data_IF_239848038583
#
_entry.id   IF_239848038583
#
_cell.length_a   1.000
_cell.length_b   1.000
_cell.length_c   1.000
_cell.angle_alpha   90.00
_cell.angle_beta   90.00
_cell.angle_gamma   90.00
#
_symmetry.space_group_name_H-M   'P 1'
#
loop_
_entity.id
_entity.type
_entity.pdbx_description
1 polymer ?
#
# COMPACT_ATOMS: atom_id res chain seq x y z
N UNK A 1 15.61 31.53 12.84
CA UNK A 1 14.53 30.36 11.96
C UNK A 1 13.32 30.40 12.31
N UNK A 2 12.95 30.23 11.01
CA UNK A 2 10.59 30.44 10.84
C UNK A 2 10.78 29.21 11.86
N UNK A 3 9.47 29.49 12.89
CA UNK A 3 8.52 28.61 13.40
C UNK A 3 8.25 27.70 12.38
N UNK A 4 7.60 26.62 12.93
CA UNK A 4 6.78 25.77 12.06
C UNK A 4 5.55 26.48 11.40
N UNK A 5 4.99 27.32 12.39
CA UNK A 5 3.68 27.62 11.99
C UNK A 5 4.46 28.63 10.57
N UNK A 6 4.76 29.48 11.12
CA UNK A 6 5.41 30.97 10.22
C UNK A 6 6.09 30.55 8.75
N UNK A 7 6.85 28.84 9.21
CA UNK A 7 7.48 28.22 7.49
C UNK A 7 6.12 27.87 7.14
N UNK A 8 5.15 26.88 7.64
CA UNK A 8 3.95 26.77 6.56
C UNK A 8 3.28 27.87 6.14
N UNK A 9 2.81 28.82 6.63
CA UNK A 9 2.39 30.39 6.41
C UNK A 9 3.36 30.83 5.30
N UNK A 10 4.21 30.66 5.06
CA UNK A 10 5.02 31.20 3.95
C UNK A 10 4.95 30.09 2.84
N UNK A 11 5.33 29.05 3.42
CA UNK A 11 4.59 27.87 2.08
C UNK A 11 3.96 28.29 1.64
N UNK A 12 2.72 28.24 2.20
CA UNK A 12 1.08 28.54 1.89
C UNK A 12 1.20 29.71 1.03
N UNK A 13 1.69 30.82 1.21
CA UNK A 13 1.69 31.80 0.28
C UNK A 13 2.94 31.59 -0.82
N UNK A 14 3.70 30.99 -1.01
CA UNK A 14 4.82 31.09 -1.62
C UNK A 14 5.58 32.03 -1.40
N UNK A 15 5.62 32.20 -0.30
CA UNK A 15 7.08 33.29 -0.29
C UNK A 15 8.02 33.44 0.42
N UNK A 16 8.77 31.77 0.45
CA UNK A 16 9.95 31.40 0.88
C UNK A 16 10.87 31.53 -0.68
N UNK A 17 12.13 31.92 0.29
CA UNK A 17 12.90 32.60 -0.91
C UNK A 17 13.37 31.01 -1.73
N UNK A 18 13.54 30.97 -3.04
CA UNK A 18 14.00 30.35 -3.66
C UNK A 18 15.50 29.22 -2.92
N UNK A 19 16.30 30.49 -2.68
CA UNK A 19 17.64 30.09 -2.18
C UNK A 19 17.83 29.01 -0.41
N UNK A 20 16.47 29.34 0.29
CA UNK A 20 16.20 28.74 1.36
C UNK A 20 15.48 27.59 1.43
N UNK A 21 14.54 27.04 -0.21
CA UNK A 21 13.83 26.07 0.11
C UNK A 21 14.38 25.07 -0.85
N UNK A 22 15.86 24.31 0.45
CA UNK A 22 16.71 23.45 -0.25
C UNK A 22 15.59 21.76 -0.26
N UNK A 23 16.48 20.69 -0.36
CA UNK A 23 16.39 19.80 -0.11
C UNK A 23 15.67 19.39 1.04
N UNK A 24 16.23 20.09 2.33
CA UNK A 24 15.74 19.70 3.84
C UNK A 24 14.36 20.36 4.22
N UNK A 25 14.27 21.80 3.36
CA UNK A 25 13.05 23.02 3.43
C UNK A 25 11.63 21.80 2.92
N UNK A 26 11.90 21.09 1.52
CA UNK A 26 11.06 20.21 1.33
C UNK A 26 10.49 19.15 1.87
N UNK A 27 11.36 18.08 2.37
CA UNK A 27 11.15 17.33 3.51
C UNK A 27 10.34 17.58 4.76
N UNK A 28 10.92 19.04 4.99
CA UNK A 28 10.25 19.68 6.30
C UNK A 28 8.56 20.14 5.97
N UNK A 29 8.59 20.74 5.09
CA UNK A 29 7.30 21.17 4.40
C UNK A 29 6.43 20.09 4.67
N UNK A 30 6.89 19.19 3.67
CA UNK A 30 6.22 17.86 4.03
C UNK A 30 5.82 17.11 5.11
N UNK A 31 6.92 16.68 6.17
CA UNK A 31 6.15 16.42 7.39
C UNK A 31 5.31 17.08 8.36
N UNK A 32 5.66 18.87 8.07
CA UNK A 32 4.54 19.55 8.69
C UNK A 32 3.33 19.63 8.07
N UNK A 33 3.33 19.48 7.21
CA UNK A 33 1.37 19.48 6.28
C UNK A 33 1.35 17.62 6.63
N UNK A 34 1.64 16.61 7.17
CA UNK A 34 1.65 15.50 7.46
C UNK A 34 0.94 15.51 8.65
N UNK A 35 1.70 16.60 9.70
CA UNK A 35 1.43 16.61 11.01
C UNK A 35 0.00 17.47 11.06
N UNK A 36 -0.46 18.43 10.30
CA UNK A 36 -1.58 19.05 10.76
C UNK A 36 -2.96 18.85 9.92
N UNK A 37 -2.68 17.96 9.35
CA UNK A 37 -3.69 17.27 8.71
C UNK A 37 -4.03 15.62 8.32
N UNK A 38 -5.22 15.21 7.85
CA UNK A 38 -5.26 13.75 7.31
C UNK A 38 -4.60 13.94 5.85
N UNK A 39 -4.09 12.66 5.54
CA UNK A 39 -3.00 11.84 4.91
C UNK A 39 -3.44 13.19 3.56
N UNK A 40 -5.07 12.61 2.93
CA UNK A 40 -5.28 13.78 1.13
C UNK A 40 -4.95 15.05 1.58
N UNK A 41 -5.82 15.48 2.84
CA UNK A 41 -5.66 16.95 2.82
C UNK A 41 -3.99 17.69 2.83
N UNK A 42 -3.42 16.74 3.34
CA UNK A 42 -1.73 16.97 3.79
C UNK A 42 -0.89 16.77 2.16
N UNK A 43 -1.34 16.10 1.66
CA UNK A 43 -1.01 15.54 0.34
C UNK A 43 -1.49 16.52 -0.60
N UNK A 44 -2.58 17.32 -0.49
CA UNK A 44 -3.21 18.21 -1.62
C UNK A 44 -2.77 19.59 -1.16
N UNK A 45 -2.07 19.39 0.29
CA UNK A 45 -1.49 21.16 0.46
C UNK A 45 0.21 21.43 0.10
N UNK A 46 0.69 20.26 0.41
CA UNK A 46 1.81 20.01 -0.29
C UNK A 46 2.07 20.19 -1.74
N UNK A 47 1.20 19.83 -2.66
CA UNK A 47 0.73 19.98 -4.12
C UNK A 47 1.17 21.08 -4.75
N UNK A 48 -0.19 21.75 -3.58
CA UNK A 48 0.02 23.20 -4.17
C UNK A 48 0.86 24.18 -3.52
N UNK A 49 1.38 23.79 -2.36
CA UNK A 49 2.67 24.68 -2.16
C UNK A 49 3.80 24.93 -3.06
N UNK A 50 4.02 23.29 -3.08
CA UNK A 50 5.16 22.94 -4.35
C UNK A 50 5.15 24.18 -5.48
N UNK A 51 4.24 23.40 -6.16
CA UNK A 51 3.82 24.14 -7.84
C UNK A 51 3.22 25.77 -7.35
N UNK A 52 3.36 26.29 -6.74
CA UNK A 52 3.57 27.59 -6.28
C UNK A 52 4.65 28.05 -6.02
N UNK A 53 5.50 27.14 -5.44
CA UNK A 53 7.30 28.33 -5.72
C UNK A 53 7.86 27.49 -7.00
N UNK A 54 7.49 26.63 -7.28
CA UNK A 54 7.89 26.61 -8.60
C UNK A 54 7.97 27.31 -9.70
N UNK A 55 6.54 27.87 -9.46
CA UNK A 55 5.92 29.40 -10.86
C UNK A 55 6.39 30.20 -10.03
N UNK A 56 6.71 30.55 -8.81
CA UNK A 56 6.99 31.83 -8.24
C UNK A 56 8.54 31.87 -8.58
N UNK A 57 9.48 30.79 -8.60
CA UNK A 57 10.60 31.00 -9.21
C UNK A 57 11.04 30.53 -10.27
N UNK A 58 10.22 31.01 -10.95
CA UNK A 58 9.90 30.90 -12.58
C UNK A 58 10.48 29.88 -12.96
N UNK A 59 10.22 28.40 -12.46
CA UNK A 59 10.70 27.04 -12.94
C UNK A 59 10.08 25.88 -12.68
N UNK A 60 8.46 26.01 -13.29
CA UNK A 60 7.12 25.16 -12.74
C UNK A 60 7.85 23.98 -13.53
N UNK A 61 8.40 23.56 -14.60
CA UNK A 61 9.16 22.38 -14.57
C UNK A 61 10.04 21.07 -13.45
N UNK A 62 10.16 21.94 -12.19
CA UNK A 62 11.22 21.31 -11.30
C UNK A 62 9.88 20.68 -10.46
N UNK A 63 8.71 20.93 -10.45
CA UNK A 63 7.21 20.41 -9.68
C UNK A 63 7.61 18.74 -10.79
N UNK A 64 7.06 17.91 -9.58
CA UNK A 64 7.44 16.09 -10.24
C UNK A 64 5.96 16.00 -9.15
N UNK A 65 5.15 15.49 -10.14
CA UNK A 65 3.83 14.90 -8.99
C UNK A 65 4.22 13.42 -8.60
N UNK A 66 4.60 12.13 -9.16
CA UNK A 66 5.47 11.13 -8.47
C UNK A 66 6.35 11.26 -7.86
N UNK A 67 7.24 12.09 -7.68
CA UNK A 67 7.89 12.09 -6.30
C UNK A 67 7.60 12.50 -5.27
N UNK A 68 6.93 14.14 -5.39
CA UNK A 68 5.97 14.88 -4.41
C UNK A 68 5.06 13.07 -3.67
N UNK A 69 4.38 12.61 -4.22
CA UNK A 69 3.46 12.08 -3.04
C UNK A 69 3.73 11.02 -3.08
N UNK A 70 4.95 10.36 -3.63
CA UNK A 70 5.71 8.69 -2.98
C UNK A 70 6.73 9.59 -2.00
N UNK A 71 6.74 10.46 -1.96
CA UNK A 71 7.96 10.99 -0.48
C UNK A 71 7.30 11.03 0.56
N UNK A 72 5.68 12.01 0.25
CA UNK A 72 4.71 11.76 1.17
C UNK A 72 4.25 10.65 1.53
N UNK A 73 3.88 9.70 0.64
CA UNK A 73 3.96 8.59 1.14
C UNK A 73 5.20 7.71 2.32
N UNK A 74 6.38 7.85 2.22
CA UNK A 74 6.98 7.12 2.25
C UNK A 74 7.84 7.85 4.37
N UNK A 75 7.50 9.55 4.07
CA UNK A 75 7.34 10.29 4.85
C UNK A 75 6.18 9.74 5.98
N UNK A 76 5.25 9.62 5.33
CA UNK A 76 3.79 9.17 6.55
C UNK A 76 4.32 8.22 6.95
N UNK A 77 4.48 7.11 6.84
CA UNK A 77 5.00 5.66 7.07
C UNK A 77 5.84 6.12 7.88
N UNK A 78 7.22 6.66 7.85
CA UNK A 78 8.15 6.39 8.56
C UNK A 78 7.83 7.23 9.84
N UNK A 79 6.71 8.75 10.24
CA UNK A 79 6.31 9.24 10.53
C UNK A 79 5.71 8.00 11.82
N UNK A 80 4.64 7.28 11.35
CA UNK A 80 3.76 6.07 12.09
C UNK A 80 4.97 5.32 12.76
N UNK A 81 5.70 4.96 11.83
CA UNK A 81 6.82 4.04 12.65
C UNK A 81 7.55 4.58 14.23
N UNK A 82 8.16 5.84 13.87
CA UNK A 82 9.15 6.47 14.82
C UNK A 82 7.69 7.23 15.82
N UNK A 83 6.59 6.86 15.64
CA UNK A 83 5.67 7.66 16.88
C UNK A 83 5.92 9.43 16.73
N UNK A 84 5.19 9.77 17.70
CA UNK A 84 5.32 11.25 18.09
C UNK A 84 7.07 11.54 17.85
N UNK A 85 7.62 12.56 17.31
CA UNK A 85 8.97 12.55 16.92
C UNK A 85 8.79 14.50 16.95
N UNK A 86 9.83 15.03 17.09
CA UNK A 86 10.38 16.08 16.85
C UNK A 86 11.15 16.58 15.37
N UNK A 87 10.62 17.31 14.30
CA UNK A 87 11.75 17.36 13.11
C UNK A 87 13.20 16.93 13.39
N UNK A 88 13.88 17.52 14.34
CA UNK A 88 15.24 17.21 14.29
C UNK A 88 15.52 15.34 14.69
N UNK A 89 14.47 15.27 15.38
CA UNK A 89 14.47 13.77 15.88
C UNK A 89 14.19 12.65 14.82
N UNK A 90 13.02 12.75 13.79
CA UNK A 90 12.63 12.53 12.45
C UNK A 90 13.98 12.04 11.82
N UNK A 91 14.54 13.45 11.38
CA UNK A 91 15.75 13.81 10.51
C UNK A 91 16.78 12.92 11.03
N UNK A 92 17.32 12.54 12.63
CA UNK A 92 18.41 11.79 12.62
C UNK A 92 17.93 10.31 12.46
N UNK A 93 16.73 10.06 12.98
CA UNK A 93 16.00 8.51 12.37
C UNK A 93 15.60 8.23 11.30
N UNK A 94 15.78 9.36 10.10
CA UNK A 94 15.46 8.75 8.57
C UNK A 94 16.91 9.41 7.91
N UNK A 95 17.50 8.92 7.93
CA UNK A 95 18.94 9.73 6.88
C UNK A 95 18.96 8.79 5.62
N UNK A 96 18.40 7.93 5.40
CA UNK A 96 18.41 7.34 4.37
C UNK A 96 17.45 7.81 3.29
N UNK A 97 15.80 8.33 4.08
CA UNK A 97 14.66 8.69 3.46
C UNK A 97 15.24 9.70 3.14
N UNK A 98 15.88 10.84 4.10
CA UNK A 98 15.84 12.38 3.63
C UNK A 98 17.12 12.40 2.39
N UNK A 99 17.94 11.26 2.01
CA UNK A 99 19.34 11.83 0.92
C UNK A 99 18.64 12.32 0.03
N UNK A 100 20.10 13.18 -0.45
CA UNK A 100 19.41 13.95 -1.61
C UNK A 100 19.44 13.75 -2.70
N UNK A 101 19.73 12.17 -3.26
CA UNK A 101 20.30 11.67 -4.27
C UNK A 101 18.95 10.79 -4.52
N UNK A 102 17.58 10.69 -4.25
CA UNK A 102 16.34 9.81 -4.85
C UNK A 102 16.38 8.65 -4.42
N UNK A 103 17.45 8.19 -3.80
CA UNK A 103 17.77 6.37 -3.76
C UNK A 103 16.93 5.38 -3.41
N UNK A 104 16.10 6.13 -1.61
CA UNK A 104 14.51 5.35 -1.64
C UNK A 104 13.55 5.65 -2.55
N UNK A 105 13.40 6.38 -3.85
CA UNK A 105 12.75 6.43 -4.71
C UNK A 105 13.14 5.52 -5.90
N UNK A 106 14.17 5.78 -6.14
CA UNK A 106 14.35 5.06 -7.15
C UNK A 106 14.56 2.96 -7.04
N UNK A 107 14.85 2.75 -6.29
CA UNK A 107 15.22 1.28 -5.27
C UNK A 107 13.51 0.96 -5.48
N UNK A 108 12.13 1.80 -4.64
CA UNK A 108 10.98 1.27 -4.79
C UNK A 108 10.60 1.42 -6.63
N UNK A 109 11.18 2.42 -7.60
CA UNK A 109 10.47 2.66 -8.86
C UNK A 109 11.47 2.29 -10.12
N UNK A 110 12.43 2.30 -9.74
CA UNK A 110 13.68 1.16 -11.10
C UNK A 110 13.65 3.30 -11.63
N UNK A 111 14.73 3.20 -12.49
CA UNK A 111 15.42 4.70 -12.93
C UNK A 111 14.47 4.99 -13.95
N UNK A 112 13.43 4.60 -14.76
CA UNK A 112 13.03 4.41 -15.79
C UNK A 112 11.46 5.00 -15.75
N UNK A 113 10.75 4.75 -14.98
CA UNK A 113 9.49 5.49 -13.98
C UNK A 113 9.88 6.95 -14.17
N UNK A 114 10.91 7.19 -13.44
CA UNK A 114 10.42 8.39 -12.30
C UNK A 114 10.99 9.30 -13.67
N UNK A 115 11.84 8.89 -14.66
CA UNK A 115 12.12 9.75 -15.60
C UNK A 115 10.81 9.90 -16.52
N UNK A 116 9.75 9.12 -16.51
CA UNK A 116 8.43 9.30 -17.80
C UNK A 116 7.93 10.58 -17.37
N UNK A 117 7.83 11.57 -18.86
CA UNK A 117 6.70 11.97 -18.96
C UNK A 117 5.13 12.31 -17.99
N UNK A 118 5.19 10.91 -17.78
CA UNK A 118 4.00 10.81 -17.06
C UNK A 118 4.15 11.19 -15.66
N UNK A 119 4.98 9.99 -14.57
CA UNK A 119 5.57 10.30 -13.57
C UNK A 119 5.56 12.01 -13.45
N UNK A 120 5.88 12.90 -14.12
CA UNK A 120 6.10 14.41 -13.62
C UNK A 120 4.53 15.00 -13.54
N UNK A 121 3.81 14.69 -14.23
CA UNK A 121 2.47 15.10 -14.48
C UNK A 121 1.31 14.52 -13.41
N UNK A 122 1.36 13.39 -13.35
CA UNK A 122 0.59 12.24 -12.25
C UNK A 122 0.74 11.45 -11.88
N UNK A 123 0.61 11.48 -10.39
CA UNK A 123 0.87 10.02 -9.86
C UNK A 123 0.88 8.82 -10.07
N UNK A 124 1.89 8.42 -10.86
CA UNK A 124 2.25 6.48 -10.94
C UNK A 124 2.57 5.92 -9.68
N UNK A 125 1.78 5.17 -9.30
CA UNK A 125 2.14 4.19 -8.33
C UNK A 125 3.64 3.24 -8.77
N UNK A 126 4.80 2.86 -7.83
CA UNK A 126 5.75 1.87 -7.93
C UNK A 126 5.18 0.11 -8.44
N UNK A 127 5.95 -0.60 -9.48
CA UNK A 127 5.93 -2.24 -10.02
C UNK A 127 5.75 -2.73 -8.93
N UNK A 128 6.71 -2.86 -7.83
CA UNK A 128 6.73 -3.42 -6.79
C UNK A 128 5.29 -3.21 -5.72
N UNK A 129 4.78 -2.29 -6.41
CA UNK A 129 3.07 -2.51 -5.20
C UNK A 129 1.87 -2.86 -5.77
N UNK A 130 2.51 -3.53 -7.07
CA UNK A 130 1.45 -4.67 -7.49
C UNK A 130 1.01 -5.79 -8.33
N UNK A 131 2.89 -5.73 -9.05
CA UNK A 131 2.67 -6.91 -9.79
C UNK A 131 3.82 -8.04 -9.62
N UNK A 132 4.78 -7.89 -8.50
CA UNK A 132 6.09 -8.89 -8.11
C UNK A 132 5.43 -9.82 -7.02
N UNK A 133 4.60 -9.63 -6.23
CA UNK A 133 3.92 -10.55 -5.11
C UNK A 133 2.96 -11.06 -6.11
N UNK A 134 2.55 -10.90 -7.04
CA UNK A 134 1.04 -11.95 -7.65
C UNK A 134 2.48 -12.57 -9.04
N UNK A 135 3.04 -12.30 -9.22
CA UNK A 135 3.80 -12.96 -10.65
C UNK A 135 4.99 -14.10 -9.54
N UNK A 136 5.03 -13.88 -9.00
CA UNK A 136 5.97 -14.62 -8.00
C UNK A 136 5.36 -15.64 -7.58
N UNK A 137 3.94 -15.29 -7.17
CA UNK A 137 3.31 -17.04 -6.14
C UNK A 137 2.70 -17.50 -7.50
N UNK A 138 2.56 -16.81 -8.45
CA UNK A 138 1.99 -17.83 -9.91
C UNK A 138 2.96 -18.72 -10.44
N UNK A 139 4.36 -18.19 -10.08
CA UNK A 139 5.57 -19.11 -10.50
C UNK A 139 6.11 -20.31 -9.51
N UNK A 140 5.95 -19.73 -8.14
CA UNK A 140 5.92 -20.89 -7.33
C UNK A 140 4.61 -21.31 -6.52
N UNK A 141 3.64 -21.24 -7.20
CA UNK A 141 1.87 -22.13 -7.01
C UNK A 141 2.33 -22.98 -8.76
N UNK A 142 2.74 -22.28 -9.53
CA UNK A 142 3.00 -23.36 -10.76
C UNK A 142 3.97 -24.24 -10.46
N UNK A 143 4.84 -24.10 -9.94
CA UNK A 143 6.58 -25.09 -9.36
C UNK A 143 5.85 -25.79 -8.49
N UNK A 144 4.92 -25.74 -7.12
CA UNK A 144 4.02 -27.15 -6.43
C UNK A 144 3.18 -27.54 -7.22
N UNK A 145 2.33 -27.11 -7.79
CA UNK A 145 1.49 -27.59 -8.80
C UNK A 145 2.11 -28.75 -9.55
N UNK A 146 3.20 -28.24 -10.03
CA UNK A 146 3.83 -28.82 -11.08
C UNK A 146 4.29 -30.48 -10.51
N UNK A 147 5.11 -30.25 -8.77
CA UNK A 147 5.63 -31.10 -7.80
C UNK A 147 4.80 -31.96 -7.81
N UNK A 148 2.93 -31.58 -7.72
CA UNK A 148 2.24 -32.20 -7.16
C UNK A 148 1.90 -33.47 -8.52
N UNK A 149 1.99 -33.06 -9.92
CA UNK A 149 1.88 -33.16 -11.23
C UNK A 149 2.88 -34.42 -11.59
N UNK A 150 3.92 -34.23 -11.39
CA UNK A 150 5.00 -34.91 -11.44
C UNK A 150 5.05 -36.50 -10.59
N UNK A 151 4.20 -36.29 -9.15
CA UNK A 151 3.73 -37.83 -8.10
C UNK A 151 2.73 -37.93 -8.71
N UNK A 152 2.28 -37.77 -10.00
CA UNK A 152 0.60 -38.13 -10.87
C UNK A 152 1.01 -38.74 -11.94
N UNK A 153 2.02 -38.42 -13.01
CA UNK A 153 2.47 -38.48 -14.15
C UNK A 153 3.25 -38.92 -14.94
N UNK A 154 3.85 -40.58 -14.81
CA UNK A 154 4.69 -40.89 -15.35
C UNK A 154 4.77 -40.88 -16.60
N UNK A 155 3.72 -40.33 -17.25
CA UNK A 155 3.51 -40.07 -18.79
C UNK A 155 3.65 -39.01 -19.67
N UNK A 156 4.00 -38.85 -20.53
CA UNK A 156 4.24 -38.15 -21.80
C UNK A 156 4.41 -36.90 -21.96
N UNK A 157 5.42 -35.76 -22.30
CA UNK A 157 5.79 -34.95 -23.18
C UNK A 157 6.39 -34.95 -23.71
N UNK A 158 5.84 -34.06 -25.22
CA UNK A 158 6.16 -33.80 -26.40
C UNK A 158 6.47 -32.21 -26.29
N UNK A 159 7.39 -31.78 -27.12
CA UNK A 159 7.65 -30.03 -26.99
C UNK A 159 6.75 -29.04 -28.41
N UNK A 160 5.98 -28.16 -28.09
CA UNK A 160 5.52 -27.42 -28.62
C UNK A 160 6.34 -26.18 -28.36
N UNK A 161 6.28 -25.55 -30.04
CA UNK A 161 7.16 -24.19 -29.90
C UNK A 161 6.57 -23.08 -30.28
N UNK A 162 6.99 -21.84 -29.08
CA UNK A 162 6.11 -20.80 -29.52
C UNK A 162 6.98 -19.61 -30.09
N UNK A 163 5.77 -18.91 -31.12
CA UNK A 163 6.00 -17.82 -31.92
C UNK A 163 5.59 -16.57 -30.67
N UNK A 164 6.46 -15.55 -31.07
CA UNK A 164 6.33 -14.33 -30.14
C UNK A 164 4.74 -13.77 -30.12
N UNK A 165 4.13 -13.70 -29.12
CA UNK A 165 2.97 -12.83 -29.03
C UNK A 165 3.33 -11.46 -28.17
N UNK A 166 2.58 -10.16 -28.76
CA UNK A 166 2.85 -9.58 -28.53
C UNK A 166 1.65 -8.93 -27.11
N UNK A 167 3.06 -8.86 -25.65
CA UNK A 167 2.28 -8.34 -24.48
C UNK A 167 0.65 -7.93 -24.41
N UNK A 168 0.02 -8.73 -23.71
CA UNK A 168 -1.61 -8.39 -23.72
C UNK A 168 -1.07 -6.51 -22.46
N UNK A 169 -2.47 -5.97 -23.53
CA UNK A 169 -2.77 -4.40 -22.14
C UNK A 169 -3.20 -4.92 -20.66
N UNK A 170 -2.37 -4.25 -19.73
CA UNK A 170 -3.04 -4.88 -18.66
C UNK A 170 -4.17 -4.60 -18.26
N UNK A 171 -5.02 -5.26 -17.74
CA UNK A 171 -6.48 -5.38 -17.10
C UNK A 171 -6.30 -4.99 -15.63
N UNK A 172 -7.18 -3.92 -15.12
CA UNK A 172 -7.15 -4.11 -13.49
C UNK A 172 -8.89 -4.78 -13.25
N UNK A 173 -8.66 -5.39 -12.11
CA UNK A 173 -10.38 -5.87 -11.53
C UNK A 173 -10.06 -5.26 -10.15
N UNK A 174 -11.19 -5.13 -9.47
CA UNK A 174 -11.55 -4.63 -8.06
C UNK A 174 -12.63 -5.08 -7.71
N UNK A 175 -12.28 -5.57 -5.99
CA UNK A 175 -13.26 -6.10 -5.75
C UNK A 175 -14.27 -5.09 -4.71
N UNK A 176 -15.81 -5.52 -4.92
CA UNK A 176 -16.62 -4.35 -4.22
C UNK A 176 -17.38 -4.92 -3.48
N UNK A 177 -17.09 -4.50 -2.28
CA UNK A 177 -17.75 -4.77 -0.63
C UNK A 177 -18.49 -4.25 -0.57
N UNK A 178 -19.97 -4.70 -0.26
CA UNK A 178 -21.11 -4.25 0.45
C UNK A 178 -21.05 -3.91 2.06
N UNK A 179 -20.84 -2.83 2.59
CA UNK A 179 -20.69 -3.04 3.97
C UNK A 179 -21.89 -2.13 4.45
N UNK A 180 -22.34 -2.16 5.66
CA UNK A 180 -23.05 -1.72 6.58
C UNK A 180 -23.10 -0.16 7.04
N UNK A 181 -21.71 -0.02 7.05
CA UNK A 181 -21.04 1.53 7.11
C UNK A 181 -19.95 1.86 6.48
N UNK A 182 -19.36 2.61 5.42
CA UNK A 182 -18.63 3.35 4.37
C UNK A 182 -17.29 3.38 5.54
N UNK A 183 -17.69 4.58 5.62
CA UNK A 183 -16.27 5.18 6.95
C UNK A 183 -16.15 4.34 8.07
N UNK A 184 -16.50 3.63 8.56
CA UNK A 184 -16.40 2.24 9.95
C UNK A 184 -15.36 1.33 9.04
N UNK A 185 -15.94 0.69 7.76
CA UNK A 185 -15.37 -0.43 7.31
C UNK A 185 -13.92 0.31 6.28
N UNK A 186 -13.97 1.31 6.03
CA UNK A 186 -12.84 2.46 5.24
C UNK A 186 -11.75 2.18 6.37
N UNK A 187 -12.19 3.04 7.69
CA UNK A 187 -10.88 3.53 8.78
C UNK A 187 -10.02 1.69 8.90
N UNK A 188 -11.04 0.62 8.91
CA UNK A 188 -10.65 -0.59 9.70
C UNK A 188 -9.26 -0.96 8.34
N UNK A 189 -10.05 -1.46 7.44
CA UNK A 189 -9.31 -1.49 6.12
C UNK A 189 -7.84 -0.29 6.22
N UNK A 190 -8.19 0.79 5.88
CA UNK A 190 -6.99 1.87 6.29
C UNK A 190 -6.10 1.68 7.56
N UNK A 191 -6.51 1.40 8.44
CA UNK A 191 -5.30 0.58 9.44
C UNK A 191 -4.78 -0.47 9.61
N UNK A 192 -5.70 -1.51 9.27
CA UNK A 192 -5.04 -2.64 9.26
C UNK A 192 -3.99 -2.95 7.75
N UNK A 193 -4.53 -2.43 6.88
CA UNK A 193 -3.74 -2.90 5.72
C UNK A 193 -3.39 -1.60 4.97
N UNK A 194 -3.01 -0.68 5.58
CA UNK A 194 -2.52 1.05 4.93
C UNK A 194 -3.33 1.11 4.04
N UNK A 195 -4.30 1.25 3.92
CA UNK A 195 -5.24 1.66 2.74
C UNK A 195 -5.32 3.38 2.57
N UNK A 196 -5.35 4.03 1.17
CA UNK A 196 -5.56 5.41 1.09
C UNK A 196 -7.00 5.49 1.28
N UNK A 197 -8.35 6.45 1.23
CA UNK A 197 -9.55 6.58 1.61
C UNK A 197 -9.85 7.57 0.46
N UNK A 198 -10.43 7.40 -0.49
CA UNK A 198 -11.45 8.22 -1.09
C UNK A 198 -12.85 7.97 -1.12
N UNK A 199 -13.63 8.98 0.21
CA UNK A 199 -14.77 8.35 0.60
C UNK A 199 -15.42 9.37 -0.52
N UNK A 200 -16.99 8.95 -0.80
CA UNK A 200 -17.80 9.68 -1.51
C UNK A 200 -19.58 9.44 -0.79
N UNK A 201 -20.04 10.89 -0.88
CA UNK A 201 -19.77 12.30 -1.12
C UNK A 201 -18.50 12.49 -0.08
N UNK A 202 -18.30 13.56 -0.46
CA UNK A 202 -17.20 14.68 0.20
C UNK A 202 -17.70 14.99 1.71
N UNK A 203 -18.74 14.60 2.18
CA UNK A 203 -18.93 14.51 3.42
C UNK A 203 -20.04 13.53 3.78
N UNK A 204 -19.57 12.79 5.36
CA UNK A 204 -20.72 11.86 5.85
C UNK A 204 -22.06 11.80 5.23
N UNK A 205 -23.27 11.10 5.26
CA UNK A 205 -22.87 9.49 5.69
C UNK A 205 -22.17 9.20 3.90
N UNK A 206 -21.15 8.31 4.47
CA UNK A 206 -20.54 8.31 3.05
C UNK A 206 -21.65 7.30 2.44
N UNK A 207 -21.42 7.00 1.24
CA UNK A 207 -22.12 5.42 0.33
C UNK A 207 -21.14 4.86 -0.74
N UNK A 208 -19.98 5.29 -0.69
CA UNK A 208 -19.26 4.83 -1.65
C UNK A 208 -18.10 5.22 -0.88
N UNK A 209 -16.56 4.49 -1.01
CA UNK A 209 -15.39 4.66 -0.83
C UNK A 209 -14.22 4.37 -2.30
N UNK A 210 -13.81 4.53 -2.50
CA UNK A 210 -12.52 3.72 -3.12
C UNK A 210 -11.27 3.64 -2.12
N UNK A 211 -10.94 2.50 -2.33
CA UNK A 211 -9.19 2.12 -1.44
C UNK A 211 -8.54 1.82 -2.13
N UNK A 212 -6.91 2.59 -1.94
CA UNK A 212 -5.88 2.21 -2.63
C UNK A 212 -4.62 2.00 -1.98
N UNK A 213 -3.61 1.28 -2.89
CA UNK A 213 -2.13 1.07 -1.85
C UNK A 213 -1.25 0.52 -2.63
N UNK A 214 -1.31 1.54 -3.95
CA UNK A 214 -0.13 1.01 -4.53
C UNK A 214 -1.07 0.37 -6.32
N UNK A 215 -0.94 -0.31 -6.25
CA UNK A 215 -1.64 -1.48 -5.73
C UNK A 215 -3.62 -2.30 -6.25
N UNK A 216 -3.23 -3.29 -5.85
CA UNK A 216 -4.51 -3.22 -4.86
C UNK A 216 -5.65 -1.92 -4.78
N UNK A 217 -6.78 -1.84 -5.30
CA UNK A 217 -7.76 -1.49 -5.37
C UNK A 217 -9.14 -2.23 -4.62
N UNK A 218 -9.93 -1.38 -3.54
CA UNK A 218 -10.60 -2.06 -3.13
C UNK A 218 -12.19 -0.83 -3.40
N UNK A 219 -13.56 -1.44 -3.38
CA UNK A 219 -14.22 -0.45 -3.33
C UNK A 219 -15.30 -1.07 -2.14
N UNK A 220 -15.96 0.37 -1.46
CA UNK A 220 -16.80 -0.03 -0.90
C UNK A 220 -17.92 0.68 -1.10
N UNK A 221 -19.08 0.06 -0.81
CA UNK A 221 -20.49 0.51 -1.26
C UNK A 221 -21.04 0.24 0.19
N UNK A 222 -22.52 1.18 0.32
CA UNK A 222 -23.04 1.21 1.56
C UNK A 222 -24.38 0.33 0.78
N UNK A 223 -24.85 0.02 1.77
CA UNK A 223 -26.06 -0.92 1.80
C UNK A 223 -27.02 0.19 1.90
N UNK A 224 -28.02 -0.68 1.74
CA UNK A 224 -29.79 0.41 1.99
C UNK A 224 -30.05 -0.02 2.90
N UNK A 225 -30.07 -1.23 3.25
CA UNK A 225 -29.96 -1.53 5.07
C UNK A 225 -29.21 -2.96 5.18
N UNK A 226 -29.15 -2.56 6.30
CA UNK A 226 -27.99 -3.55 7.13
C UNK A 226 -28.07 -5.23 6.79
N UNK A 227 -29.33 -5.52 6.45
CA UNK A 227 -29.73 -6.90 6.43
C UNK A 227 -28.93 -7.08 4.60
N UNK A 228 -28.63 -5.89 3.66
CA UNK A 228 -28.22 -6.39 2.74
C UNK A 228 -26.83 -6.60 2.53
N UNK A 229 -26.05 -6.92 4.05
CA UNK A 229 -24.73 -7.36 3.71
C UNK A 229 -24.73 -8.74 3.92
N UNK A 230 -24.25 -9.71 2.87
CA UNK A 230 -24.43 -10.56 2.45
C UNK A 230 -23.45 -11.97 2.73
N UNK A 231 -22.16 -11.72 3.37
CA UNK A 231 -20.94 -12.36 3.46
C UNK A 231 -21.25 -13.51 2.88
N UNK A 232 -20.46 -14.33 1.66
CA UNK A 232 -20.78 -15.67 1.81
C UNK A 232 -19.80 -16.43 2.45
N UNK A 233 -20.55 -17.63 2.78
CA UNK A 233 -19.14 -18.62 3.12
C UNK A 233 -17.70 -18.72 2.76
N UNK A 234 -16.55 -19.06 2.86
CA UNK A 234 -15.47 -18.88 2.19
C UNK A 234 -14.94 -17.44 2.26
N UNK A 235 -13.92 -17.43 1.46
CA UNK A 235 -13.03 -16.37 0.75
C UNK A 235 -13.54 -15.26 0.33
N UNK A 236 -13.43 -14.53 0.91
CA UNK A 236 -14.32 -13.16 0.17
C UNK A 236 -13.07 -11.67 -0.78
N UNK A 237 -12.19 -11.41 0.36
CA UNK A 237 -10.73 -10.91 -0.44
C UNK A 237 -9.72 -12.21 -0.10
N UNK A 238 -8.33 -12.09 -1.07
CA UNK A 238 -6.73 -12.15 -0.38
C UNK A 238 -6.31 -11.17 -0.86
N UNK A 239 -5.52 -10.87 0.64
CA UNK A 239 -4.78 -9.53 0.28
C UNK A 239 -3.23 -10.11 0.52
N UNK A 240 -2.54 -9.64 -0.29
CA UNK A 240 -0.60 -10.04 -0.12
C UNK A 240 -0.50 -8.96 -0.02
N UNK A 241 0.97 -9.35 0.62
CA UNK A 241 1.69 -8.41 1.12
C UNK A 241 3.48 -9.20 1.20
N UNK A 242 4.08 -7.62 0.88
CA UNK A 242 5.55 -7.84 0.98
C UNK A 242 6.24 -6.79 1.75
N UNK A 243 5.88 -6.85 2.80
CA UNK A 243 6.89 -5.99 3.76
C UNK A 243 7.55 -6.62 4.98
N UNK A 244 6.99 -7.97 5.18
CA UNK A 244 7.56 -8.86 5.96
C UNK A 244 7.22 -8.43 7.11
N UNK A 245 5.71 -7.91 7.75
CA UNK A 245 4.95 -7.80 8.77
C UNK A 245 3.95 -8.49 9.42
N UNK A 246 3.69 -9.69 8.87
CA UNK A 246 2.73 -10.20 8.26
C UNK A 246 1.89 -10.69 10.14
N UNK A 247 3.13 -11.21 10.99
CA UNK A 247 3.13 -11.52 12.01
C UNK A 247 2.80 -10.15 13.39
N UNK A 248 3.19 -8.97 12.87
CA UNK A 248 3.22 -7.79 13.52
C UNK A 248 1.17 -7.22 13.62
N UNK A 249 1.00 -8.17 11.77
CA UNK A 249 -0.61 -7.12 11.81
C UNK A 249 -1.16 -8.59 12.25
N UNK A 250 -0.92 -9.20 12.16
CA UNK A 250 -1.26 -11.01 13.01
C UNK A 250 -1.27 -10.57 14.56
N UNK A 251 -0.70 -10.55 14.64
CA UNK A 251 -0.60 -9.95 16.49
C UNK A 251 -2.02 -8.88 16.61
N UNK A 252 -1.50 -7.83 16.01
CA UNK A 252 -2.66 -6.74 16.45
C UNK A 252 -3.79 -7.19 16.20
N UNK A 253 -4.82 -7.70 15.19
CA UNK A 253 -5.63 -7.97 14.54
C UNK A 253 -6.21 -9.55 15.59
N UNK A 254 -5.84 -10.44 16.08
CA UNK A 254 -6.21 -11.03 16.69
C UNK A 254 -6.22 -10.82 18.12
N UNK A 255 -5.79 -9.38 18.86
CA UNK A 255 -6.31 -8.85 19.50
C UNK A 255 -7.73 -8.63 20.17
N UNK A 256 -8.56 -8.70 18.85
CA UNK A 256 -9.91 -7.63 18.85
C UNK A 256 -10.56 -8.42 18.12
N UNK A 257 -9.89 -9.02 16.94
CA UNK A 257 -10.65 -9.78 15.49
C UNK A 257 -11.29 -10.78 15.88
N UNK A 258 -12.16 -10.70 14.48
CA UNK A 258 -12.69 -12.56 14.92
C UNK A 258 -12.06 -13.48 13.67
N UNK A 259 -10.60 -13.74 14.43
CA UNK A 259 -9.89 -14.69 13.58
C UNK A 259 -10.03 -15.81 13.24
N UNK A 260 -10.92 -16.47 12.10
CA UNK A 260 -10.93 -17.76 11.48
C UNK A 260 -10.11 -18.78 11.30
N UNK A 261 -8.83 -18.43 10.88
CA UNK A 261 -7.40 -19.36 11.01
C UNK A 261 -6.49 -18.70 11.31
N UNK A 262 -5.79 -19.20 11.91
CA UNK A 262 -4.99 -18.74 13.20
C UNK A 262 -3.72 -18.59 12.01
N UNK A 263 -2.37 -17.98 12.06
CA UNK A 263 -1.28 -17.86 11.34
C UNK A 263 -0.57 -18.73 11.06
N UNK A 264 -0.51 -20.06 10.10
CA UNK A 264 0.29 -20.87 9.47
C UNK A 264 1.08 -20.70 7.92
N UNK A 265 2.16 -21.54 8.28
CA UNK A 265 2.96 -21.72 7.22
C UNK A 265 2.28 -22.54 6.19
N UNK A 266 2.02 -22.29 5.18
CA UNK A 266 1.21 -23.19 4.09
C UNK A 266 2.59 -23.90 3.49
N UNK A 267 1.76 -25.14 2.43
CA UNK A 267 2.37 -25.60 1.67
C UNK A 267 3.78 -25.33 0.49
N UNK A 268 3.01 -24.01 -0.02
CA UNK A 268 3.92 -23.35 -0.82
C UNK A 268 4.45 -21.82 -0.31
N UNK A 269 4.98 -22.38 0.62
CA UNK A 269 6.24 -21.11 1.49
C UNK A 269 5.70 -19.66 1.61
N UNK A 270 4.33 -19.94 1.34
CA UNK A 270 3.42 -18.43 1.76
C UNK A 270 3.13 -18.63 3.45
N UNK A 271 2.92 -17.79 4.44
CA UNK A 271 2.53 -17.74 5.63
C UNK A 271 1.11 -16.89 5.66
N UNK A 272 0.19 -17.31 6.18
CA UNK A 272 -1.41 -17.23 5.88
C UNK A 272 -2.01 -17.18 7.17
N UNK A 273 -2.72 -16.39 7.54
CA UNK A 273 -4.40 -15.82 8.23
C UNK A 273 -5.57 -15.76 7.65
N UNK A 274 -6.43 -15.90 8.30
CA UNK A 274 -7.77 -15.80 7.89
C UNK A 274 -8.48 -14.93 8.86
N UNK A 275 -9.11 -13.57 8.40
CA UNK A 275 -9.92 -12.99 9.34
C UNK A 275 -11.19 -12.28 8.71
N UNK A 276 -12.02 -12.58 9.95
CA UNK A 276 -13.14 -11.54 9.38
C UNK A 276 -13.35 -10.20 9.92
N UNK A 277 -13.62 -9.32 8.60
CA UNK A 277 -14.08 -7.83 8.39
C UNK A 277 -15.12 -7.99 9.70
N UNK A 278 -15.51 -6.25 9.70
CA UNK A 278 -16.51 -5.81 10.79
C UNK A 278 -17.76 -6.08 9.74
N UNK A 279 -17.76 -6.40 8.70
CA UNK A 279 -19.44 -6.89 8.05
C UNK A 279 -19.13 -8.09 8.03
N UNK A 280 -18.13 -9.13 8.29
CA UNK A 280 -18.17 -10.35 8.60
C UNK A 280 -17.60 -11.05 7.20
N UNK A 281 -17.14 -10.71 6.18
CA UNK A 281 -16.00 -10.88 5.02
C UNK A 281 -14.68 -11.44 5.18
N UNK A 282 -15.05 -12.95 5.28
CA UNK A 282 -13.74 -13.17 5.27
C UNK A 282 -12.01 -13.20 4.00
N UNK A 283 -11.02 -12.32 4.81
CA UNK A 283 -10.27 -11.71 4.50
C UNK A 283 -8.69 -12.60 4.92
N UNK A 284 -8.64 -13.21 3.63
CA UNK A 284 -7.32 -14.00 3.54
C UNK A 284 -5.91 -12.99 3.37
N UNK A 285 -4.98 -13.06 4.12
CA UNK A 285 -4.10 -12.05 4.32
C UNK A 285 -2.79 -13.30 4.02
N UNK A 286 -1.74 -13.10 3.40
CA UNK A 286 -0.82 -14.09 2.95
C UNK A 286 0.16 -13.02 2.89
N UNK A 287 1.23 -13.42 2.84
CA UNK A 287 3.09 -12.90 3.15
C UNK A 287 3.87 -14.19 2.91
N UNK A 288 5.23 -13.81 1.36
CA UNK A 288 6.45 -15.12 2.04
C UNK A 288 7.42 -14.26 2.80
N UNK A 289 7.45 -15.57 3.48
CA UNK A 289 9.02 -14.82 4.59
C UNK A 289 9.46 -15.70 4.30
N UNK A 290 10.74 -15.17 4.41
CA UNK A 290 12.31 -16.15 4.09
C UNK A 290 12.60 -17.12 5.52
N UNK A 291 12.48 -16.57 6.22
CA UNK A 291 12.40 -17.57 7.94
C UNK A 291 10.69 -17.12 8.33
N UNK A 292 10.12 -18.68 8.33
CA UNK A 292 9.06 -19.38 8.70
C UNK A 292 8.75 -20.29 9.63
N UNK A 293 10.10 -21.14 10.03
CA UNK A 293 9.96 -22.33 10.77
C UNK A 293 9.35 -22.67 11.55
N UNK A 294 9.11 -21.44 12.72
CA UNK A 294 8.64 -21.09 13.85
C UNK A 294 7.14 -21.17 13.38
N UNK A 295 6.73 -20.56 12.45
CA UNK A 295 5.32 -20.71 12.49
C UNK A 295 4.99 -22.14 12.08
N UNK A 296 3.46 -22.29 12.97
CA UNK A 296 3.27 -24.00 12.60
C UNK A 296 2.63 -24.11 10.86
N UNK A 297 2.77 -25.40 10.93
CA UNK A 297 2.54 -25.73 9.43
C UNK A 297 1.26 -26.15 9.49
N UNK A 298 0.30 -26.01 8.27
CA UNK A 298 -1.00 -25.64 7.57
C UNK A 298 -1.32 -27.50 7.50
N UNK A 299 -0.38 -28.55 7.33
CA UNK A 299 -0.34 -29.74 7.24
C UNK A 299 -0.50 -30.81 7.91
N UNK A 300 -0.03 -30.13 9.07
CA UNK A 300 -0.08 -30.79 10.73
C UNK A 300 -0.90 -31.16 11.32
N UNK A 301 -1.87 -30.18 11.05
CA UNK A 301 -3.50 -30.15 11.73
C UNK A 301 -4.04 -31.11 10.69
N UNK A 302 -4.24 -31.49 9.70
CA UNK A 302 -4.83 -31.71 8.50
C UNK A 302 -5.05 -33.06 8.74
N UNK A 303 -4.26 -33.63 9.85
CA UNK A 303 -3.31 -34.77 10.11
C UNK A 303 -4.18 -35.12 11.56
N UNK A 304 -4.75 -34.71 12.12
CA UNK A 304 -5.71 -34.57 13.70
C UNK A 304 -6.63 -35.34 13.54
N UNK A 305 -7.77 -34.95 12.43
CA UNK A 305 -8.92 -35.70 12.45
C UNK A 305 -9.29 -36.61 11.90
N UNK A 306 -9.47 -37.29 13.12
CA UNK A 306 -9.32 -39.13 12.43
C UNK A 306 -11.03 -39.20 11.64
#
# INVERSE_FOLDING_TARGET
>A
MLTDQQFLEAFDAGTLEPSAFDHRAHFRAAWLCLRAAPFRDAVGRLRRGLKRLAIQAGQPQRYHETITVAFARLIHRQMRYLGHTTWDEFQARSPELLAPDLGALRELYGADVLESPDARRQFVPPASWNVAAVDRFLQEFAEYQARLDVSAAHDAAGPSAAGAVLPPEPVCVTAVLVVVDVQRAARWYAEAFGFDVAPFPEQPPYRFALLSRGGAELMLRAAERPDDVRPVPGWTLYIRLAGGRIRELFATLAQSGDVVRPLRRMPYRDVEFEIRDLDGYTVVVSELLEEADDIPSALEESRADP
#
